data_IF_790245963655
#
_entry.id   IF_790245963655
#
_cell.length_a   1.000
_cell.length_b   1.000
_cell.length_c   1.000
_cell.angle_alpha   90.00
_cell.angle_beta   90.00
_cell.angle_gamma   90.00
#
_symmetry.space_group_name_H-M   'P 1'
#
loop_
_entity.id
_entity.type
_entity.pdbx_description
1 polymer ?
#
# COMPACT_ATOMS: atom_id res chain seq x y z
N UNK A 1 2.38 59.28 30.61
CA UNK A 1 1.95 58.44 30.97
C UNK A 1 3.61 58.27 32.28
N UNK A 2 3.45 57.46 32.88
CA UNK A 2 3.83 57.47 34.33
C UNK A 2 5.20 56.01 33.91
N UNK A 3 6.29 56.85 34.27
CA UNK A 3 7.68 56.06 33.83
C UNK A 3 7.54 54.62 34.48
N UNK A 4 6.90 54.27 35.49
CA UNK A 4 5.99 52.86 35.99
C UNK A 4 5.20 52.37 34.95
N UNK A 5 4.14 52.82 34.36
CA UNK A 5 3.04 52.43 33.10
C UNK A 5 4.02 51.79 31.70
N UNK A 6 5.06 52.82 31.06
CA UNK A 6 5.97 52.51 30.45
C UNK A 6 6.87 51.09 30.43
N UNK A 7 7.66 50.84 31.68
CA UNK A 7 8.70 50.03 32.24
C UNK A 7 7.49 48.42 32.03
N UNK A 8 6.44 48.75 32.46
CA UNK A 8 5.07 47.70 32.54
C UNK A 8 4.86 47.02 30.81
N UNK A 9 4.30 47.77 30.36
CA UNK A 9 4.25 47.85 28.87
C UNK A 9 5.59 47.03 28.22
N UNK A 10 6.51 47.98 28.33
CA UNK A 10 7.89 46.94 27.89
C UNK A 10 8.29 45.37 28.39
N UNK A 11 8.17 45.31 29.65
CA UNK A 11 8.16 43.61 30.15
C UNK A 11 7.05 42.78 29.50
N UNK A 12 5.68 43.28 29.52
CA UNK A 12 5.13 42.52 28.98
C UNK A 12 4.98 42.38 27.22
N UNK A 13 5.67 43.07 26.78
CA UNK A 13 5.91 43.00 25.57
C UNK A 13 7.23 41.62 25.56
N UNK A 14 8.20 42.05 25.89
CA UNK A 14 9.00 41.27 26.44
C UNK A 14 8.87 39.88 26.59
N UNK A 15 7.78 39.46 27.82
CA UNK A 15 6.79 38.59 27.62
C UNK A 15 5.99 37.24 26.72
N UNK A 16 5.71 38.40 25.91
CA UNK A 16 4.89 38.11 24.69
C UNK A 16 5.99 37.76 24.02
N UNK A 17 6.88 38.30 23.02
CA UNK A 17 8.12 37.65 22.16
C UNK A 17 8.63 36.56 22.82
N UNK A 18 8.40 36.17 24.25
CA UNK A 18 9.41 35.17 24.77
C UNK A 18 8.09 33.77 24.37
N UNK A 19 6.86 34.30 25.20
CA UNK A 19 6.53 32.67 24.90
C UNK A 19 6.46 32.50 23.09
N UNK A 20 6.58 34.18 21.98
CA UNK A 20 6.34 33.38 20.95
C UNK A 20 7.27 32.73 20.41
N UNK A 21 8.74 33.25 20.80
CA UNK A 21 9.63 32.31 20.27
C UNK A 21 9.81 30.66 20.89
N UNK A 22 9.19 30.56 22.17
CA UNK A 22 9.41 29.20 22.91
C UNK A 22 8.20 28.37 22.42
N UNK A 23 6.91 28.98 21.92
CA UNK A 23 5.71 28.69 20.92
C UNK A 23 6.52 27.95 19.23
N UNK A 24 7.25 28.50 18.64
CA UNK A 24 8.34 28.32 17.41
C UNK A 24 9.07 26.97 17.72
N UNK A 25 9.98 27.27 18.75
CA UNK A 25 10.92 26.46 18.95
C UNK A 25 10.32 24.73 19.38
N UNK A 26 8.97 24.87 20.48
CA UNK A 26 8.44 23.78 20.53
C UNK A 26 7.90 23.56 19.10
N UNK A 27 7.23 24.06 18.69
CA UNK A 27 6.77 23.82 17.14
C UNK A 27 8.00 23.05 16.09
N UNK A 28 8.44 23.60 16.10
CA UNK A 28 10.17 23.09 15.23
C UNK A 28 10.92 21.90 15.74
N UNK A 29 10.67 21.68 17.06
CA UNK A 29 11.15 20.57 17.93
C UNK A 29 10.25 19.52 17.47
N UNK A 30 8.65 19.20 17.55
CA UNK A 30 7.62 18.60 17.75
C UNK A 30 7.20 18.36 15.98
N UNK A 31 6.92 18.94 15.60
CA UNK A 31 6.90 18.96 13.70
C UNK A 31 8.10 18.16 13.41
N UNK A 32 7.60 17.04 12.17
CA UNK A 32 8.57 16.31 11.83
C UNK A 32 8.74 17.28 10.79
N UNK A 33 10.39 17.61 10.31
CA UNK A 33 10.25 18.36 9.12
C UNK A 33 9.11 18.11 7.29
N UNK A 34 9.24 18.74 6.50
CA UNK A 34 8.72 18.52 5.60
C UNK A 34 9.59 17.33 5.08
N UNK A 35 10.75 17.03 4.57
CA UNK A 35 11.78 16.15 4.33
C UNK A 35 11.33 14.92 4.82
N UNK A 36 11.26 14.71 5.87
CA UNK A 36 11.16 14.00 7.02
C UNK A 36 9.85 13.20 6.85
N UNK A 37 8.87 13.93 6.56
CA UNK A 37 7.67 13.56 6.11
C UNK A 37 7.01 12.56 5.14
N UNK A 38 8.15 13.76 4.26
CA UNK A 38 8.32 13.47 2.29
C UNK A 38 9.16 11.48 2.58
N UNK A 39 10.14 11.64 3.25
CA UNK A 39 10.70 9.92 3.01
C UNK A 39 10.08 8.98 3.74
N UNK A 40 9.44 9.26 4.98
CA UNK A 40 8.12 8.29 5.59
C UNK A 40 7.32 7.45 4.56
N UNK A 41 6.98 8.53 3.64
CA UNK A 41 5.37 8.66 2.91
C UNK A 41 6.36 7.41 1.84
N UNK A 42 7.10 8.05 1.50
CA UNK A 42 7.76 7.32 0.41
C UNK A 42 7.98 5.80 -0.09
N UNK A 43 7.90 5.70 1.59
CA UNK A 43 8.24 3.77 1.71
C UNK A 43 6.61 3.34 1.31
N UNK A 44 5.66 3.81 2.08
CA UNK A 44 4.06 3.41 2.19
C UNK A 44 3.94 3.77 0.47
N UNK A 45 4.44 4.60 -0.38
CA UNK A 45 4.21 4.99 -1.26
C UNK A 45 4.85 3.90 -2.80
N UNK A 46 5.78 3.51 -2.13
CA UNK A 46 6.94 1.87 -2.81
C UNK A 46 7.52 2.79 -3.24
N UNK A 47 8.06 3.63 -3.70
CA UNK A 47 9.05 4.75 -4.82
C UNK A 47 10.42 4.98 -3.89
N UNK A 48 10.56 3.88 -2.48
CA UNK A 48 12.32 3.76 -1.98
C UNK A 48 12.36 2.19 -2.02
N UNK A 49 13.76 1.79 -2.10
CA UNK A 49 13.81 0.10 -1.61
C UNK A 49 13.63 -0.48 -0.02
N UNK A 50 13.19 -1.27 0.27
CA UNK A 50 13.11 -1.71 1.30
C UNK A 50 13.63 -2.84 1.71
N UNK A 51 14.04 -3.25 3.38
CA UNK A 51 14.64 -4.49 3.78
C UNK A 51 13.56 -4.55 5.20
N UNK A 52 13.94 -5.41 4.88
CA UNK A 52 12.96 -6.41 6.77
C UNK A 52 13.48 -7.65 6.70
N UNK A 53 12.72 -8.81 7.38
CA UNK A 53 11.74 -9.79 7.68
C UNK A 53 11.16 -10.34 7.16
N UNK A 54 10.64 -11.50 6.63
CA UNK A 54 9.68 -11.87 6.45
C UNK A 54 9.64 -13.10 5.74
N UNK A 55 8.46 -13.55 4.50
CA UNK A 55 8.51 -14.34 3.54
C UNK A 55 9.03 -14.28 2.52
N UNK A 56 9.32 -15.35 1.90
CA UNK A 56 9.33 -15.71 0.25
C UNK A 56 8.47 -17.10 -0.27
N UNK A 57 7.66 -17.07 -1.17
CA UNK A 57 6.95 -17.91 -1.84
C UNK A 57 7.54 -18.22 -3.03
N UNK A 58 7.74 -19.50 -3.41
CA UNK A 58 7.81 -19.74 -4.80
C UNK A 58 7.09 -20.65 -5.11
N UNK A 59 6.37 -20.34 -6.20
CA UNK A 59 5.42 -21.29 -6.93
C UNK A 59 5.86 -21.78 -8.10
N UNK A 60 5.58 -22.86 -8.11
CA UNK A 60 6.02 -23.63 -9.72
C UNK A 60 4.65 -24.26 -10.11
N UNK A 61 3.81 -24.00 -11.19
CA UNK A 61 2.61 -24.52 -11.57
C UNK A 61 2.42 -25.58 -12.13
N UNK A 62 3.94 -26.31 -12.26
CA UNK A 62 3.22 -27.95 -12.15
C UNK A 62 2.25 -28.17 -14.03
N UNK A 63 1.61 -29.06 -13.21
CA UNK A 63 0.77 -29.28 -14.42
C UNK A 63 -0.86 -28.28 -14.53
N UNK A 64 -0.54 -27.78 -13.91
CA UNK A 64 -2.28 -26.38 -13.77
C UNK A 64 -1.83 -25.26 -13.34
N UNK A 65 -1.95 -24.28 -14.45
CA UNK A 65 -1.92 -22.88 -14.86
C UNK A 65 -2.07 -22.00 -13.96
N UNK A 66 -1.16 -21.09 -12.95
CA UNK A 66 -1.62 -20.25 -12.01
C UNK A 66 -1.85 -18.85 -13.24
N UNK A 67 -3.28 -18.51 -12.56
CA UNK A 67 -4.10 -17.16 -12.79
C UNK A 67 -3.90 -16.39 -12.16
N UNK A 68 -4.47 -14.93 -13.13
CA UNK A 68 -4.23 -13.67 -12.00
C UNK A 68 -5.00 -13.47 -11.13
N UNK A 69 -6.32 -14.58 -10.88
CA UNK A 69 -6.90 -14.70 -9.52
C UNK A 69 -6.62 -15.26 -8.71
N UNK A 70 -5.26 -16.14 -9.21
CA UNK A 70 -4.48 -17.13 -7.69
C UNK A 70 -3.41 -15.77 -7.02
N UNK A 71 -2.95 -14.82 -8.55
CA UNK A 71 -1.96 -13.77 -7.37
C UNK A 71 -3.16 -13.02 -6.68
N UNK A 72 -3.82 -12.35 -7.62
CA UNK A 72 -4.61 -11.26 -6.80
C UNK A 72 -5.22 -12.23 -4.75
N UNK A 73 -5.55 -13.03 -5.02
CA UNK A 73 -5.90 -13.83 -3.56
C UNK A 73 -4.36 -13.83 -2.93
N UNK A 74 -3.42 -14.40 -3.65
CA UNK A 74 -2.37 -14.48 -2.39
C UNK A 74 -1.83 -13.01 -2.02
N UNK A 75 -1.72 -12.07 -2.70
CA UNK A 75 -1.83 -10.54 -2.53
C UNK A 75 -2.73 -10.03 -1.17
N UNK A 76 -3.84 -10.40 -1.44
CA UNK A 76 -5.03 -9.96 -0.14
C UNK A 76 -4.68 -11.09 1.20
N UNK A 77 -4.39 -12.31 0.98
CA UNK A 77 -4.22 -12.97 2.05
C UNK A 77 -2.54 -12.59 2.37
N UNK A 78 -1.65 -12.22 1.80
CA UNK A 78 -0.23 -11.02 2.87
C UNK A 78 -0.91 -10.09 3.63
N UNK A 79 -1.54 -9.72 2.70
CA UNK A 79 -1.94 -7.99 3.43
C UNK A 79 -3.02 -8.13 4.62
N UNK A 80 -3.91 -9.45 4.71
CA UNK A 80 -4.64 -9.68 5.87
C UNK A 80 -3.61 -10.18 6.73
N UNK A 81 -2.50 -10.86 6.64
CA UNK A 81 -1.28 -11.36 7.31
C UNK A 81 -0.36 -10.39 7.93
N UNK A 82 -0.69 -9.19 7.66
CA UNK A 82 0.33 -8.08 8.21
C UNK A 82 1.14 -7.86 7.19
N UNK A 83 1.65 -8.00 5.98
CA UNK A 83 2.75 -7.47 5.11
C UNK A 83 2.34 -6.52 5.17
N UNK A 84 3.71 -5.49 5.13
CA UNK A 84 4.10 -3.89 4.96
C UNK A 84 4.64 -4.06 3.99
N UNK A 85 5.14 -4.64 3.23
CA UNK A 85 5.65 -4.64 1.37
C UNK A 85 5.75 -5.41 0.84
N UNK A 86 4.89 -5.83 -0.91
CA UNK A 86 5.05 -7.11 -1.47
C UNK A 86 5.45 -6.78 -2.87
N UNK A 87 6.32 -8.23 -3.23
CA UNK A 87 6.93 -8.06 -5.06
C UNK A 87 6.54 -9.40 -5.31
N UNK A 88 6.26 -9.20 -6.57
CA UNK A 88 5.96 -10.61 -7.26
C UNK A 88 7.28 -10.62 -8.48
N UNK A 89 7.84 -11.49 -8.70
CA UNK A 89 9.26 -11.85 -9.03
C UNK A 89 9.70 -10.04 -9.52
N UNK A 90 10.01 -9.48 -8.88
CA UNK A 90 10.36 -8.32 -8.50
C UNK A 90 9.08 -7.36 -8.75
N UNK A 91 8.20 -7.32 -8.97
CA UNK A 91 7.37 -6.16 -8.95
C UNK A 91 6.83 -5.82 -7.76
N UNK A 92 6.96 -4.35 -7.53
CA UNK A 92 6.67 -3.97 -5.99
C UNK A 92 4.96 -3.47 -6.26
N UNK A 93 4.43 -4.03 -5.56
CA UNK A 93 2.84 -4.02 -5.31
C UNK A 93 2.75 -2.85 -4.33
N UNK A 94 2.20 -1.60 -4.99
CA UNK A 94 1.38 -0.64 -4.88
C UNK A 94 -0.17 -0.16 -4.88
N UNK A 95 -0.49 0.38 -4.09
CA UNK A 95 -2.32 0.96 -4.26
C UNK A 95 -3.20 0.72 -5.77
N UNK A 96 -2.29 0.88 -6.92
CA UNK A 96 -3.12 0.74 -8.22
C UNK A 96 -2.52 0.09 -9.12
N UNK A 97 -1.66 -1.37 -8.60
CA UNK A 97 -0.99 -2.40 -8.93
C UNK A 97 -2.61 -2.97 -9.47
N UNK A 98 -2.39 -3.54 -10.71
CA UNK A 98 -3.14 -4.86 -11.25
C UNK A 98 -2.41 -6.04 -11.65
N UNK A 99 -3.28 -7.06 -11.62
CA UNK A 99 -2.86 -8.18 -12.71
C UNK A 99 -3.67 -8.42 -13.26
N UNK A 100 -3.18 -9.18 -14.70
CA UNK A 100 -4.06 -9.28 -15.86
C UNK A 100 -3.33 -10.79 -16.59
N UNK A 101 -4.48 -10.90 -16.92
CA UNK A 101 -3.97 -12.64 -17.83
C UNK A 101 -4.08 -12.07 -19.28
N UNK A 102 -2.63 -12.17 -20.43
CA UNK A 102 -3.14 -12.38 -21.72
C UNK A 102 -2.93 -13.37 -22.10
N UNK A 103 -3.59 -14.52 -21.89
CA UNK A 103 -3.57 -15.35 -22.75
C UNK A 103 -2.91 -16.66 -21.78
N UNK A 104 -2.03 -16.94 -21.92
CA UNK A 104 -1.30 -17.69 -20.44
C UNK A 104 -0.11 -17.27 -20.09
N UNK A 105 0.20 -15.73 -20.60
CA UNK A 105 0.87 -14.62 -19.39
C UNK A 105 -0.16 -13.93 -18.41
N UNK A 106 0.68 -13.83 -17.34
CA UNK A 106 0.32 -12.80 -16.05
C UNK A 106 1.71 -12.07 -16.39
N UNK A 107 0.78 -10.35 -17.01
CA UNK A 107 1.14 -8.91 -16.48
C UNK A 107 1.02 -8.69 -14.74
N UNK A 108 2.00 -7.59 -14.49
CA UNK A 108 2.09 -7.47 -13.09
C UNK A 108 2.48 -5.99 -13.58
N UNK A 109 1.45 -5.05 -13.63
CA UNK A 109 1.36 -3.06 -14.14
C UNK A 109 1.82 -3.75 -15.86
N UNK A 110 1.38 -4.31 -16.22
CA UNK A 110 1.96 -4.52 -17.80
C UNK A 110 3.08 -4.98 -18.40
N UNK A 111 4.28 -5.37 -16.90
CA UNK A 111 5.24 -6.47 -16.77
C UNK A 111 4.92 -7.81 -17.71
N UNK A 112 5.11 -8.50 -18.26
CA UNK A 112 5.12 -9.99 -18.26
C UNK A 112 5.78 -10.42 -16.91
N UNK A 113 5.53 -11.69 -16.18
CA UNK A 113 5.94 -12.50 -15.63
C UNK A 113 5.55 -13.85 -15.40
N UNK A 114 6.27 -14.60 -15.43
CA UNK A 114 6.03 -16.20 -15.65
C UNK A 114 6.98 -16.95 -14.93
N UNK A 115 6.76 -18.63 -14.79
CA UNK A 115 6.95 -19.17 -13.86
C UNK A 115 8.48 -19.13 -13.82
N UNK A 116 9.23 -19.97 -12.46
CA UNK A 116 8.49 -19.53 -11.28
C UNK A 116 8.04 -18.42 -11.05
N UNK A 117 7.35 -18.31 -10.30
CA UNK A 117 6.50 -17.29 -9.39
C UNK A 117 6.99 -16.82 -8.44
N UNK A 118 7.79 -16.15 -8.07
CA UNK A 118 8.95 -15.53 -6.77
C UNK A 118 7.57 -14.38 -5.79
N UNK A 119 7.03 -14.55 -4.80
CA UNK A 119 6.52 -13.49 -4.18
C UNK A 119 7.54 -13.29 -2.91
N UNK A 120 7.67 -11.99 -2.61
CA UNK A 120 8.75 -12.13 -1.41
C UNK A 120 7.35 -10.58 -0.51
N UNK A 121 7.28 -11.01 0.74
CA UNK A 121 6.58 -10.08 1.53
C UNK A 121 7.22 -10.02 2.99
N UNK A 122 7.75 -8.58 2.84
CA UNK A 122 8.04 -7.62 4.53
C UNK A 122 6.96 -7.41 5.32
N UNK A 123 7.74 -8.31 6.44
CA UNK A 123 6.54 -8.01 7.97
C UNK A 123 7.18 -9.43 8.57
N UNK A 124 6.15 -9.42 9.94
CA UNK A 124 6.81 -10.30 11.13
C UNK A 124 6.30 -11.79 10.25
N UNK A 125 8.01 -12.20 10.14
CA UNK A 125 7.70 -13.16 9.21
C UNK A 125 7.06 -14.64 10.00
N UNK A 126 6.89 -14.51 11.37
CA UNK A 126 6.17 -15.89 11.75
C UNK A 126 4.70 -16.08 11.74
N UNK A 127 4.18 -14.60 11.69
CA UNK A 127 2.51 -14.29 11.73
C UNK A 127 2.33 -14.60 10.20
N UNK A 128 3.09 -13.76 9.30
CA UNK A 128 2.99 -14.31 7.82
C UNK A 128 2.95 -15.71 7.35
N UNK A 129 4.05 -16.31 8.23
CA UNK A 129 4.11 -17.40 7.55
C UNK A 129 2.94 -18.33 8.14
N UNK A 130 2.91 -18.15 9.50
CA UNK A 130 1.48 -19.01 10.00
C UNK A 130 -0.04 -18.62 9.10
N UNK A 131 -0.03 -17.77 8.63
CA UNK A 131 -1.38 -16.83 8.08
C UNK A 131 -1.78 -17.57 6.81
N UNK A 132 -0.52 -17.76 5.96
CA UNK A 132 -0.23 -18.23 4.66
C UNK A 132 -0.30 -19.24 4.72
N UNK A 133 0.33 -20.52 5.46
CA UNK A 133 0.70 -21.80 5.45
C UNK A 133 -0.48 -22.49 6.26
N UNK A 134 -1.44 -21.80 6.80
CA UNK A 134 -3.01 -22.72 7.52
C UNK A 134 -3.72 -23.62 6.49
N UNK A 135 -3.96 -24.77 7.00
CA UNK A 135 -4.60 -25.66 6.62
C UNK A 135 -5.59 -25.56 5.47
N UNK A 136 -6.43 -24.34 5.75
CA UNK A 136 -7.49 -23.84 5.23
C UNK A 136 -7.08 -22.60 4.13
N UNK A 137 -6.24 -22.12 4.31
CA UNK A 137 -5.27 -20.98 3.69
C UNK A 137 -5.63 -21.32 2.32
N UNK A 138 -5.32 -20.09 1.16
CA UNK A 138 -4.93 -20.14 -0.10
C UNK A 138 -3.77 -20.71 -0.94
N UNK A 139 -2.85 -21.46 -0.14
CA UNK A 139 -1.52 -22.23 -0.79
C UNK A 139 -1.85 -23.11 -0.37
N UNK A 140 -2.92 -24.03 0.87
CA UNK A 140 -3.49 -25.49 0.73
C UNK A 140 -3.82 -25.86 -0.54
N UNK A 141 -4.89 -24.44 -0.47
CA UNK A 141 -5.74 -24.97 -2.14
C UNK A 141 -5.02 -25.30 -3.03
N UNK A 142 -4.31 -24.44 -3.50
CA UNK A 142 -3.21 -24.82 -4.70
C UNK A 142 -2.52 -25.56 -4.84
N UNK A 143 -1.81 -26.28 -3.49
CA UNK A 143 -0.85 -27.61 -3.26
C UNK A 143 -1.94 -28.81 -3.49
N UNK A 144 -3.52 -28.66 -3.03
CA UNK A 144 -4.13 -29.44 -3.54
C UNK A 144 -4.84 -29.77 -5.18
N UNK A 145 -4.41 -28.71 -5.51
CA UNK A 145 -4.97 -28.67 -6.83
C UNK A 145 -3.70 -28.95 -7.68
N UNK A 146 -2.44 -29.55 -7.29
CA UNK A 146 -1.16 -29.52 -8.07
C UNK A 146 -0.13 -28.90 -8.12
N UNK A 147 -0.14 -27.69 -7.43
CA UNK A 147 0.64 -26.64 -7.79
C UNK A 147 1.76 -26.62 -6.98
N UNK A 148 2.66 -26.65 -7.49
CA UNK A 148 4.06 -26.73 -6.35
C UNK A 148 4.51 -25.43 -5.48
N UNK A 149 3.94 -25.33 -4.31
CA UNK A 149 4.23 -24.08 -3.45
C UNK A 149 5.10 -24.54 -2.41
N UNK A 150 6.12 -23.63 -2.05
CA UNK A 150 7.25 -24.03 -1.35
C UNK A 150 7.25 -22.14 -0.56
N UNK A 151 7.01 -22.24 0.53
CA UNK A 151 6.89 -21.01 1.15
C UNK A 151 8.32 -20.88 2.31
N UNK A 152 8.89 -20.27 2.75
CA UNK A 152 10.48 -20.21 3.52
C UNK A 152 10.18 -18.41 4.11
N UNK A 153 10.65 -18.67 5.57
CA UNK A 153 11.22 -17.39 6.17
C UNK A 153 12.26 -17.26 6.06
N UNK A 154 12.47 -15.74 5.76
CA UNK A 154 13.80 -15.16 5.76
C UNK A 154 14.01 -13.62 6.65
N UNK A 155 15.15 -13.63 7.56
CA UNK A 155 15.46 -12.73 8.44
C UNK A 155 15.99 -11.41 7.25
N UNK A 156 16.17 -11.28 6.13
CA UNK A 156 16.31 -9.90 5.51
C UNK A 156 15.78 -10.08 3.86
N UNK A 157 14.96 -9.34 3.90
CA UNK A 157 14.29 -9.54 2.40
C UNK A 157 14.66 -8.26 1.55
N UNK A 158 15.00 -8.06 0.61
CA UNK A 158 14.99 -6.74 -0.25
C UNK A 158 13.76 -7.24 -0.99
N UNK A 159 12.83 -5.79 -1.04
CA UNK A 159 12.25 -5.66 -2.43
C UNK A 159 12.22 -3.98 -2.87
N UNK A 160 12.73 -4.03 -4.10
CA UNK A 160 12.82 -2.43 -5.22
C UNK A 160 11.39 -1.67 -4.86
N UNK A 161 12.04 -0.56 -5.30
CA UNK A 161 10.83 0.53 -5.10
C UNK A 161 10.04 -0.13 -6.73
N UNK A 162 8.80 0.93 -6.65
CA UNK A 162 8.27 0.56 -7.97
C UNK A 162 8.34 1.27 -8.93
N UNK A 163 8.85 0.69 -10.36
CA UNK A 163 8.73 1.88 -11.89
C UNK A 163 7.54 2.29 -12.45
N UNK A 164 6.53 2.42 -11.62
CA UNK A 164 5.58 2.85 -11.99
C UNK A 164 5.26 4.57 -12.48
N UNK A 165 4.81 5.18 -13.73
CA UNK A 165 5.23 6.00 -14.12
C UNK A 165 4.79 7.28 -13.22
N UNK A 166 3.41 6.99 -12.72
CA UNK A 166 2.81 7.82 -11.72
C UNK A 166 3.45 8.34 -10.63
N UNK A 167 3.94 6.98 -9.67
CA UNK A 167 5.02 7.16 -8.56
C UNK A 167 5.93 7.58 -8.83
N UNK A 168 6.69 7.80 -10.09
CA UNK A 168 8.46 8.26 -10.63
C UNK A 168 7.61 9.95 -11.04
N UNK A 169 6.40 10.33 -11.46
CA UNK A 169 6.15 11.43 -11.08
C UNK A 169 5.61 12.46 -10.27
N UNK A 170 5.56 11.93 -9.15
CA UNK A 170 5.81 12.28 -7.37
C UNK A 170 7.24 12.36 -6.97
N UNK A 171 8.22 11.59 -7.36
CA UNK A 171 9.72 11.62 -6.97
C UNK A 171 10.08 12.75 -7.22
N UNK A 172 9.82 13.07 -8.75
CA UNK A 172 10.63 14.10 -9.64
C UNK A 172 9.84 15.24 -9.00
N UNK A 173 8.87 15.76 -8.62
CA UNK A 173 8.61 16.96 -8.13
C UNK A 173 9.17 18.05 -7.17
N UNK A 174 9.79 18.71 -7.78
CA UNK A 174 11.27 19.94 -6.74
C UNK A 174 10.39 20.49 -5.74
N UNK A 175 9.13 20.88 -5.40
CA UNK A 175 8.46 21.56 -4.63
C UNK A 175 7.75 20.55 -3.60
N UNK A 176 8.41 20.37 -2.08
CA UNK A 176 8.00 19.79 -1.21
C UNK A 176 7.23 19.69 -1.06
N UNK A 177 5.96 20.93 -0.51
CA UNK A 177 4.90 21.00 0.17
C UNK A 177 3.61 20.26 -1.34
N UNK A 178 4.00 20.90 -2.76
CA UNK A 178 3.55 20.19 -3.49
C UNK A 178 3.49 18.28 -3.57
N UNK A 179 5.07 17.91 -3.45
CA UNK A 179 5.26 16.75 -3.25
C UNK A 179 4.73 15.79 -2.49
N UNK A 180 4.69 16.52 -1.42
CA UNK A 180 3.93 16.06 0.20
C UNK A 180 2.68 16.06 -0.16
N UNK A 181 1.57 16.57 -0.79
CA UNK A 181 0.24 16.60 -0.79
C UNK A 181 -0.11 15.93 -2.23
N UNK A 182 0.57 15.34 -3.14
CA UNK A 182 0.68 14.51 -4.09
C UNK A 182 0.67 12.92 -3.54
N UNK A 183 1.93 12.82 -2.45
CA UNK A 183 2.19 12.06 -1.92
C UNK A 183 0.10 11.43 -1.50
N UNK A 184 0.25 12.03 0.11
CA UNK A 184 -0.84 12.32 0.46
C UNK A 184 -2.33 11.65 0.04
N UNK A 185 -2.63 12.49 -1.53
CA UNK A 185 -3.31 11.71 -2.14
C UNK A 185 -3.69 10.27 -2.79
N UNK A 186 -2.47 9.74 -2.80
CA UNK A 186 -1.60 8.36 -3.51
C UNK A 186 -1.88 7.41 -2.47
N UNK A 187 -1.77 8.12 -1.26
CA UNK A 187 -1.32 6.68 -0.01
C UNK A 187 -2.76 6.97 0.71
N UNK A 188 -3.96 7.78 0.27
CA UNK A 188 -4.87 7.67 0.40
C UNK A 188 -5.67 9.07 1.56
N UNK A 189 -4.60 9.51 2.43
CA UNK A 189 -4.39 10.95 3.22
C UNK A 189 -5.46 11.90 3.47
N UNK A 190 -5.42 12.23 1.77
CA UNK A 190 -6.01 13.21 1.50
C UNK A 190 -7.09 12.87 0.84
N UNK A 191 -8.63 13.92 0.92
CA UNK A 191 -10.20 13.26 -0.32
C UNK A 191 -9.52 13.46 -1.72
N UNK A 192 -10.19 13.27 -2.11
CA UNK A 192 -9.95 13.29 -3.85
C UNK A 192 -11.26 13.38 -4.57
N UNK A 193 -11.37 14.20 -6.04
CA UNK A 193 -12.60 14.43 -6.25
C UNK A 193 -11.88 14.38 -7.90
N UNK A 194 -12.94 13.87 -8.71
CA UNK A 194 -12.66 13.85 -10.15
C UNK A 194 -13.60 13.20 -10.77
N UNK A 195 -13.68 13.22 -12.63
CA UNK A 195 -14.85 12.57 -13.18
C UNK A 195 -14.21 10.65 -13.09
N UNK A 196 -15.72 10.24 -13.11
CA UNK A 196 -15.76 8.86 -12.55
C UNK A 196 -16.60 7.87 -12.77
N UNK A 197 -16.71 6.96 -12.26
CA UNK A 197 -17.83 5.75 -12.42
C UNK A 197 -17.96 5.65 -11.06
N UNK A 198 -19.52 5.12 -10.99
CA UNK A 198 -20.59 4.39 -9.99
C UNK A 198 -21.06 3.45 -9.99
N UNK A 199 -20.40 2.50 -9.84
CA UNK A 199 -20.96 1.10 -9.57
C UNK A 199 -21.68 0.43 -8.42
N UNK A 200 -23.16 0.45 -8.65
CA UNK A 200 -24.12 0.07 -7.48
C UNK A 200 -24.11 -1.60 -7.87
N UNK A 201 -24.35 -2.32 -6.86
CA UNK A 201 -24.47 -4.09 -6.84
C UNK A 201 -25.48 -4.49 -5.69
N UNK A 202 -26.48 -4.67 -6.22
CA UNK A 202 -27.46 -5.04 -5.63
C UNK A 202 -27.72 -6.29 -5.35
N UNK A 203 -27.72 -7.03 -3.92
CA UNK A 203 -27.68 -8.46 -3.64
C UNK A 203 -28.75 -9.31 -3.12
N UNK A 204 -29.46 -8.58 -3.62
CA UNK A 204 -31.28 -8.77 -3.33
C UNK A 204 -31.47 -9.60 -4.31
N UNK A 205 -31.08 -10.30 -5.31
CA UNK A 205 -31.46 -11.06 -6.42
C UNK A 205 -30.68 -11.97 -6.79
N UNK A 206 -29.21 -12.18 -5.71
CA UNK A 206 -28.22 -12.45 -6.56
C UNK A 206 -27.77 -13.49 -5.62
N UNK A 207 -26.55 -14.11 -5.25
CA UNK A 207 -25.95 -14.89 -4.19
C UNK A 207 -24.49 -13.84 -3.63
N UNK A 208 -24.65 -14.38 -2.48
CA UNK A 208 -23.43 -13.05 -1.55
C UNK A 208 -22.52 -12.17 -2.23
N UNK A 209 -22.32 -11.40 -2.62
CA UNK A 209 -21.14 -11.06 -2.78
C UNK A 209 -19.28 -11.12 -1.90
N UNK A 210 -18.62 -12.13 -2.44
CA UNK A 210 -17.67 -12.19 -1.91
C UNK A 210 -16.42 -11.60 -1.34
N UNK A 211 -15.21 -11.59 -0.72
CA UNK A 211 -14.32 -10.23 -0.86
C UNK A 211 -13.33 -11.11 -1.87
N UNK A 212 -13.47 -12.04 -2.78
CA UNK A 212 -12.73 -12.55 -3.49
C UNK A 212 -13.51 -11.36 -5.26
N UNK A 213 -14.63 -11.36 -5.24
CA UNK A 213 -15.17 -11.00 -6.06
C UNK A 213 -15.23 -9.55 -6.23
N UNK A 214 -15.00 -8.80 -4.81
CA UNK A 214 -14.72 -7.23 -4.82
C UNK A 214 -13.05 -7.46 -5.27
N UNK A 215 -12.13 -7.67 -4.25
CA UNK A 215 -10.62 -8.12 -5.25
C UNK A 215 -10.53 -8.27 -6.83
N UNK A 216 -11.60 -8.89 -7.50
CA UNK A 216 -11.23 -8.92 -8.83
C UNK A 216 -11.82 -7.57 -9.31
N UNK A 217 -12.97 -6.65 -9.01
CA UNK A 217 -14.02 -5.58 -9.12
C UNK A 217 -12.56 -4.22 -9.37
N UNK A 218 -11.62 -4.71 -8.32
CA UNK A 218 -10.72 -3.62 -8.03
C UNK A 218 -9.52 -3.87 -8.82
N UNK A 219 -9.30 -4.48 -8.87
CA UNK A 219 -8.36 -4.97 -9.86
C UNK A 219 -8.65 -4.85 -11.15
N UNK A 220 -9.91 -5.22 -11.80
CA UNK A 220 -10.12 -4.77 -13.18
C UNK A 220 -10.15 -2.69 -13.20
N UNK A 221 -10.75 -2.41 -12.11
CA UNK A 221 -10.68 -0.92 -12.68
C UNK A 221 -9.24 -0.27 -12.27
N UNK A 222 -8.40 -0.93 -11.03
CA UNK A 222 -6.85 -0.43 -11.39
C UNK A 222 -6.46 -0.99 -13.12
N UNK A 223 -6.46 -2.09 -13.76
CA UNK A 223 -6.78 -2.47 -14.99
C UNK A 223 -6.68 -1.13 -16.28
N UNK A 224 -8.17 -0.75 -15.41
CA UNK A 224 -8.89 0.24 -16.23
C UNK A 224 -8.11 1.50 -16.12
N UNK A 225 -7.47 1.65 -15.54
CA UNK A 225 -6.65 3.02 -15.08
C UNK A 225 -7.18 3.87 -13.64
N UNK A 226 -7.97 2.98 -12.93
CA UNK A 226 -8.72 4.41 -11.62
C UNK A 226 -7.41 4.72 -11.13
N UNK A 227 -7.97 6.14 -10.52
CA UNK A 227 -6.29 6.26 -9.91
C UNK A 227 -6.97 6.39 -8.43
N UNK A 228 -8.25 6.26 -7.86
CA UNK A 228 -8.79 6.06 -6.63
C UNK A 228 -10.15 5.42 -7.03
N UNK A 229 -10.07 4.69 -6.01
CA UNK A 229 -11.13 3.33 -5.72
C UNK A 229 -11.78 3.40 -4.34
N UNK A 230 -13.15 3.58 -4.03
CA UNK A 230 -13.70 3.53 -2.57
C UNK A 230 -14.70 2.55 -2.49
N UNK A 231 -15.19 1.88 -1.49
CA UNK A 231 -16.09 0.53 -1.19
C UNK A 231 -16.96 1.19 -0.13
N UNK A 232 -18.42 1.60 -0.69
CA UNK A 232 -18.87 1.90 0.78
C UNK A 232 -18.45 3.09 1.60
N UNK A 233 -17.54 4.19 1.01
CA UNK A 233 -17.75 5.07 1.47
C UNK A 233 -16.26 4.96 2.03
N UNK A 234 -15.12 3.46 2.02
CA UNK A 234 -13.94 3.54 2.67
C UNK A 234 -12.88 3.59 1.35
N UNK A 235 -12.30 4.47 1.40
CA UNK A 235 -11.21 4.64 0.06
C UNK A 235 -10.33 3.18 0.70
N UNK A 236 -10.01 2.42 -0.81
CA UNK A 236 -9.00 1.12 -1.30
C UNK A 236 -7.78 2.19 -0.88
N UNK A 237 -6.49 1.63 -0.34
CA UNK A 237 -5.29 1.95 -0.31
C UNK A 237 -4.41 0.47 -0.71
N UNK A 238 -2.95 1.07 -0.51
CA UNK A 238 -2.14 -0.03 -0.69
C UNK A 238 -2.05 -1.22 0.23
N UNK A 239 -2.04 -1.15 1.73
CA UNK A 239 -2.36 -2.22 1.68
C UNK A 239 -4.01 -2.90 2.61
N UNK A 240 -4.51 -2.01 1.72
CA UNK A 240 -6.00 -2.73 2.05
C UNK A 240 -6.08 -4.37 1.96
N UNK A 241 -6.80 -4.84 2.65
CA UNK A 241 -7.09 -5.95 2.60
C UNK A 241 -8.72 -6.20 2.92
N UNK A 242 -9.39 -7.40 2.02
CA UNK A 242 -10.88 -7.53 2.12
C UNK A 242 -11.24 -9.10 2.78
N UNK A 243 -11.90 -9.13 3.77
CA UNK A 243 -12.43 -10.41 4.18
C UNK A 243 -13.94 -10.77 4.54
N UNK A 244 -14.27 -11.67 4.18
CA UNK A 244 -16.00 -12.42 4.56
C UNK A 244 -15.66 -12.44 6.15
N UNK A 245 -16.99 -11.81 6.41
CA UNK A 245 -17.24 -11.93 8.15
C UNK A 245 -18.68 -12.74 7.80
N UNK A 246 -17.93 -14.33 8.36
CA UNK A 246 -18.53 -15.62 8.55
C UNK A 246 -19.86 -15.23 10.16
#
# INVERSE_FOLDING_TARGET
MKTKEKRNILILLIISILIIIAENVYINFNTPNIEEQISNKEVLLGTTDVHGEGIIININDGNDLIHQEDIVILLDELKNAGAEAISVNGQRIVSNTYVYCDGSVILIDGVKIGNPFVIKAIGDSQTIYGAITRNKGYVATLTKDGIQVDVQKSEDIEISKTNKTIMQNVVNEKNSVKKLKKIDKLIGNLSVSGSGVEITIDTSKTSDITAITLLQLINDLNSAGAEAISINDNRIVNMTDLMDIN
#
